data_IF_608896898484
#
_entry.id   IF_608896898484
#
_cell.length_a   1.000
_cell.length_b   1.000
_cell.length_c   1.000
_cell.angle_alpha   90.00
_cell.angle_beta   90.00
_cell.angle_gamma   90.00
#
_symmetry.space_group_name_H-M   'P 1'
#
loop_
_entity.id
_entity.type
_entity.pdbx_description
1 polymer ?
#
# COMPACT_ATOMS: atom_id res chain seq x y z
N UNK A 1 -8.29 19.70 -3.82
CA UNK A 1 -7.06 19.36 -4.61
C UNK A 1 -7.02 18.03 -4.16
N UNK A 2 -6.64 17.03 -5.42
CA UNK A 2 -6.55 15.46 -5.59
C UNK A 2 -4.99 15.08 -4.87
N UNK A 3 -5.70 14.32 -3.93
CA UNK A 3 -4.22 14.03 -3.20
C UNK A 3 -3.29 13.61 -3.92
N UNK A 4 -1.71 14.23 -4.27
CA UNK A 4 -1.27 13.53 -5.12
C UNK A 4 -0.64 12.20 -4.83
N UNK A 5 -0.03 11.10 -5.80
CA UNK A 5 0.60 10.22 -5.53
C UNK A 5 1.69 10.02 -4.66
N UNK A 6 2.26 11.28 -4.06
CA UNK A 6 3.47 11.56 -3.25
C UNK A 6 2.64 11.74 -1.74
N UNK A 7 1.96 12.56 -1.87
CA UNK A 7 0.90 12.77 -0.03
C UNK A 7 0.47 11.31 -0.29
N UNK A 8 -0.03 10.00 -0.76
CA UNK A 8 -0.30 8.94 -0.52
C UNK A 8 0.54 8.31 0.29
N UNK A 9 1.66 8.47 -0.79
CA UNK A 9 2.86 7.48 0.16
C UNK A 9 3.47 8.43 1.04
N UNK A 10 3.70 9.20 1.13
CA UNK A 10 3.99 10.33 2.92
C UNK A 10 2.81 9.59 3.96
N UNK A 11 1.69 9.51 3.36
CA UNK A 11 0.87 9.27 4.64
C UNK A 11 0.46 7.71 5.11
N UNK A 12 0.73 6.77 4.08
CA UNK A 12 0.98 5.80 4.33
C UNK A 12 1.90 5.09 4.67
N UNK A 13 3.02 5.84 4.25
CA UNK A 13 4.51 5.80 5.14
C UNK A 13 4.44 6.06 6.66
N UNK A 14 3.73 7.29 6.99
CA UNK A 14 3.25 7.77 8.37
C UNK A 14 2.57 6.75 8.85
N UNK A 15 1.79 6.22 7.93
CA UNK A 15 0.54 5.05 9.00
C UNK A 15 1.46 4.05 9.04
N UNK A 16 2.29 3.15 8.45
CA UNK A 16 3.41 2.10 8.86
C UNK A 16 4.15 2.43 9.79
N UNK A 17 4.77 3.53 9.82
CA UNK A 17 5.43 4.03 10.80
C UNK A 17 7.27 2.75 10.92
N UNK A 18 7.61 2.75 10.04
CA UNK A 18 8.31 1.64 9.26
C UNK A 18 8.22 0.18 9.44
N UNK A 19 6.83 -0.39 9.81
CA UNK A 19 7.08 -1.41 9.63
C UNK A 19 6.96 -2.42 8.48
N UNK A 20 6.48 -1.23 7.50
CA UNK A 20 6.68 -1.81 6.57
C UNK A 20 8.06 -0.46 5.45
N UNK A 21 8.89 -0.89 4.76
CA UNK A 21 9.99 -0.42 4.35
C UNK A 21 9.55 0.53 3.17
N UNK A 22 9.78 1.78 2.99
CA UNK A 22 9.44 2.82 1.98
C UNK A 22 9.40 2.33 0.51
N UNK A 23 10.56 1.66 0.25
CA UNK A 23 10.29 0.81 -1.22
C UNK A 23 9.23 0.28 -1.46
N UNK A 24 8.97 -0.99 -0.37
CA UNK A 24 7.71 -1.46 -0.28
C UNK A 24 6.69 -1.03 -0.83
N UNK A 25 6.67 0.31 -0.14
CA UNK A 25 5.24 1.01 0.40
C UNK A 25 5.01 1.44 -1.35
N UNK A 26 6.07 2.28 -2.45
CA UNK A 26 6.60 3.05 -3.09
C UNK A 26 6.43 1.41 -4.65
N UNK A 27 6.30 0.84 -4.01
CA UNK A 27 6.31 -0.65 -5.13
C UNK A 27 4.60 -1.18 -4.90
N UNK A 28 4.28 -0.92 -3.81
CA UNK A 28 2.74 -1.59 -3.74
C UNK A 28 1.69 -0.36 -4.25
N UNK A 29 1.72 0.82 -3.70
CA UNK A 29 1.50 1.97 -4.43
C UNK A 29 1.67 2.26 -5.95
N UNK A 30 2.73 1.69 -6.62
CA UNK A 30 2.66 1.83 -8.04
C UNK A 30 1.91 0.95 -8.78
N UNK A 31 2.52 -0.34 -8.45
CA UNK A 31 1.38 -1.55 -8.79
C UNK A 31 -0.21 -1.26 -8.92
N UNK A 32 -0.73 -0.96 -7.48
CA UNK A 32 -2.16 -0.45 -7.86
C UNK A 32 -1.98 0.48 -8.23
N UNK A 33 -1.25 1.21 -8.68
CA UNK A 33 -1.66 2.78 -10.02
C UNK A 33 -1.95 1.66 -11.37
N UNK A 34 -1.11 1.15 -11.16
CA UNK A 34 -1.07 0.09 -12.82
C UNK A 34 -2.33 -0.83 -12.75
N UNK A 35 -2.41 -1.42 -11.50
CA UNK A 35 -3.68 -2.09 -11.93
C UNK A 35 -5.03 -1.41 -12.18
N UNK A 36 -5.10 -0.33 -11.67
CA UNK A 36 -5.83 0.90 -11.89
C UNK A 36 -6.50 1.34 -13.04
N UNK A 37 -4.82 1.88 -13.74
CA UNK A 37 -5.05 2.00 -15.10
C UNK A 37 -5.19 0.97 -15.86
N UNK A 38 -5.24 0.48 -15.73
CA UNK A 38 -5.09 -1.16 -16.57
C UNK A 38 -6.92 -1.34 -16.79
N UNK A 39 -7.49 -1.37 -15.91
CA UNK A 39 -8.86 -1.63 -15.51
C UNK A 39 -9.84 -0.53 -16.30
N UNK A 40 -9.19 0.81 -16.37
CA UNK A 40 -9.75 1.51 -17.02
C UNK A 40 -9.15 1.70 -18.88
N UNK A 41 -10.03 0.87 -19.42
CA UNK A 41 -9.35 0.75 -21.42
C UNK A 41 -9.78 1.70 -21.63
N UNK A 42 -10.45 2.96 -21.08
CA UNK A 42 -11.07 3.70 -22.21
C UNK A 42 -11.05 5.39 -21.71
N UNK A 43 -10.57 5.54 -20.02
CA UNK A 43 -10.01 6.54 -19.63
C UNK A 43 -8.44 6.77 -19.89
N UNK A 44 -8.26 8.39 -19.64
CA UNK A 44 -7.09 8.83 -19.53
C UNK A 44 -5.77 8.27 -18.32
N UNK A 45 -4.77 7.97 -18.66
CA UNK A 45 -4.75 7.59 -17.55
C UNK A 45 -4.49 8.65 -16.08
N UNK A 46 -5.68 8.27 -15.25
CA UNK A 46 -5.78 9.21 -14.14
C UNK A 46 -4.52 9.01 -13.31
N UNK A 47 -4.02 10.32 -12.67
CA UNK A 47 -2.25 10.47 -12.30
C UNK A 47 -2.85 9.93 -10.47
N UNK A 48 -3.90 10.07 -10.16
CA UNK A 48 -4.44 9.47 -8.46
C UNK A 48 -6.00 8.80 -9.24
N UNK A 49 -6.30 7.53 -9.45
CA UNK A 49 -7.10 6.79 -9.32
C UNK A 49 -8.33 6.74 -8.30
N UNK A 50 -9.77 7.05 -8.47
CA UNK A 50 -10.12 7.03 -6.40
C UNK A 50 -10.25 5.65 -6.51
N UNK A 51 -9.92 5.62 -4.98
CA UNK A 51 -9.94 4.48 -4.24
C UNK A 51 -8.12 3.65 -4.25
N UNK A 52 -7.35 4.54 -4.91
CA UNK A 52 -5.60 4.11 -4.89
C UNK A 52 -5.24 3.75 -3.79
N UNK A 53 -5.38 4.78 -2.67
CA UNK A 53 -5.10 4.36 -1.27
C UNK A 53 -5.57 3.47 -0.96
N UNK A 54 -7.09 3.31 -1.06
CA UNK A 54 -7.76 2.36 -0.34
C UNK A 54 -7.15 0.93 -0.65
N UNK A 55 -7.08 0.56 -1.89
CA UNK A 55 -5.75 -0.37 -2.11
C UNK A 55 -4.19 -0.69 -2.07
N UNK A 56 -4.32 0.43 -1.88
CA UNK A 56 -2.72 0.20 -1.08
C UNK A 56 -2.46 0.11 -0.24
N UNK A 57 -3.35 0.33 1.00
CA UNK A 57 -3.27 0.58 2.43
C UNK A 57 -3.91 -1.33 2.74
N UNK A 58 -4.83 -1.57 1.94
CA UNK A 58 -5.45 -3.09 1.86
C UNK A 58 -4.06 -4.03 1.59
N UNK A 59 -3.00 -3.61 0.61
CA UNK A 59 -1.82 -4.72 0.65
C UNK A 59 -0.56 -4.20 1.44
N UNK A 60 -0.69 -3.31 1.68
CA UNK A 60 0.63 -2.91 2.94
C UNK A 60 -0.32 -3.53 4.54
N UNK A 61 -1.30 -3.76 4.40
CA UNK A 61 -1.77 -4.37 5.69
C UNK A 61 -1.42 -5.77 5.46
N UNK A 62 -1.65 -6.78 4.47
CA UNK A 62 -1.52 -7.73 4.15
C UNK A 62 0.23 -7.87 3.90
N UNK A 63 1.20 -7.02 3.78
CA UNK A 63 2.51 -6.71 3.86
C UNK A 63 3.28 -7.18 5.38
N UNK A 64 2.62 -5.85 6.12
CA UNK A 64 3.35 -5.79 7.17
C UNK A 64 2.55 -7.32 7.81
N UNK A 65 1.26 -7.52 7.79
CA UNK A 65 0.76 -8.60 8.50
C UNK A 65 1.70 -10.26 8.55
N UNK A 66 2.02 -10.03 6.80
CA UNK A 66 3.34 -11.67 6.32
C UNK A 66 4.06 -11.43 7.22
N UNK A 67 5.12 -10.52 7.87
CA UNK A 67 5.89 -10.31 9.22
C UNK A 67 5.60 -10.62 10.42
N UNK A 68 4.24 -10.72 10.85
CA UNK A 68 3.72 -11.09 11.94
C UNK A 68 2.75 -12.40 12.69
N UNK A 69 3.44 -13.05 11.34
CA UNK A 69 3.06 -15.20 11.65
C UNK A 69 4.31 -15.43 11.89
N UNK A 70 5.12 -15.79 12.72
CA UNK A 70 4.76 -16.69 13.89
C UNK A 70 5.90 -16.62 14.98
N UNK A 71 5.30 -16.36 16.15
CA UNK A 71 5.81 -16.15 17.26
C UNK A 71 4.87 -15.63 18.73
N UNK A 72 4.04 -16.59 19.15
CA UNK A 72 3.40 -16.91 20.08
C UNK A 72 3.09 -18.38 20.54
N UNK A 73 3.88 -19.20 21.49
CA UNK A 73 3.85 -20.49 22.38
C UNK A 73 5.23 -21.28 22.38
N UNK A 74 5.83 -20.34 22.81
CA UNK A 74 6.62 -20.29 24.14
C UNK A 74 5.99 -21.42 24.95
N UNK A 75 7.34 -22.55 25.37
CA UNK A 75 7.44 -23.13 26.05
C UNK A 75 7.61 -22.27 27.54
N UNK A 76 6.70 -23.53 28.58
CA UNK A 76 7.27 -23.15 30.25
C UNK A 76 6.59 -24.06 30.71
N UNK A 77 6.94 -24.86 31.78
CA UNK A 77 8.34 -25.52 31.94
C UNK A 77 8.56 -26.45 32.03
#
# INVERSE_FOLDING_TARGET
MPDSYADIVERLCGEFDGRVPLPTVTQIVRQCRREASSSSVHRRADPNPPGLEGLARRRLLAAAGRGGTTGRGDETP
#
